data_IF_956984790992
#
_entry.id   IF_956984790992
#
_cell.length_a   1.000
_cell.length_b   1.000
_cell.length_c   1.000
_cell.angle_alpha   90.00
_cell.angle_beta   90.00
_cell.angle_gamma   90.00
#
_symmetry.space_group_name_H-M   'P 1'
#
loop_
_entity.id
_entity.type
_entity.pdbx_description
1 polymer ?
#
# COMPACT_ATOMS: atom_id res chain seq x y z
N UNK A 1 15.71 5.03 12.63
CA UNK A 1 15.92 5.32 13.36
C UNK A 1 15.18 5.17 14.56
N UNK A 2 13.41 6.34 14.57
CA UNK A 2 12.41 6.58 15.33
C UNK A 2 12.01 5.18 15.60
N UNK A 3 11.48 3.94 15.01
CA UNK A 3 11.17 2.84 15.16
C UNK A 3 12.00 1.95 16.53
N UNK A 4 13.02 1.77 16.08
CA UNK A 4 13.80 1.61 17.54
C UNK A 4 14.10 1.97 18.55
N UNK A 5 13.94 3.27 18.48
CA UNK A 5 13.61 4.24 19.94
C UNK A 5 12.45 4.12 20.35
N UNK A 6 11.77 3.64 19.80
CA UNK A 6 10.30 3.12 20.22
C UNK A 6 10.12 1.82 20.81
N UNK A 7 10.59 1.28 20.25
CA UNK A 7 10.53 -0.22 20.65
C UNK A 7 11.62 -0.55 22.09
N UNK A 8 12.98 0.40 22.11
CA UNK A 8 13.62 0.21 23.10
C UNK A 8 12.82 1.05 24.39
N UNK A 9 12.14 1.86 23.98
CA UNK A 9 11.41 2.69 24.87
C UNK A 9 10.42 1.67 25.73
N UNK A 10 9.59 0.94 25.06
CA UNK A 10 8.87 -0.06 25.30
C UNK A 10 9.10 -1.18 25.98
N UNK A 11 10.34 -1.81 25.53
CA UNK A 11 11.34 -2.78 26.19
C UNK A 11 11.22 -2.31 27.61
N UNK A 12 11.97 -1.12 27.41
CA UNK A 12 12.43 -0.44 29.20
C UNK A 12 11.17 -0.21 29.65
N UNK A 13 10.00 0.20 29.81
CA UNK A 13 8.59 0.92 30.14
C UNK A 13 8.20 -0.82 30.83
N UNK A 14 7.83 -1.88 29.45
CA UNK A 14 7.58 -3.47 30.23
C UNK A 14 8.88 -4.24 31.22
N UNK A 15 9.84 -3.75 31.67
CA UNK A 15 10.65 -4.22 32.23
C UNK A 15 10.76 -3.66 33.51
N UNK A 16 10.05 -2.52 33.58
CA UNK A 16 10.35 -1.58 34.82
C UNK A 16 9.12 -1.98 35.76
N UNK A 17 8.23 -2.69 35.54
CA UNK A 17 7.00 -3.48 36.23
C UNK A 17 5.78 -2.15 36.52
N UNK A 18 4.21 -2.50 36.28
CA UNK A 18 3.63 -1.32 36.63
C UNK A 18 2.78 -1.88 36.97
N UNK A 19 2.72 -0.51 38.21
CA UNK A 19 1.66 -0.70 39.26
C UNK A 19 0.23 -0.84 38.51
N UNK A 20 -0.74 -1.26 38.17
CA UNK A 20 -1.96 -1.12 37.23
C UNK A 20 -2.93 -0.41 38.17
N UNK A 21 -3.09 0.17 39.39
CA UNK A 21 -3.92 1.04 40.21
C UNK A 21 -4.01 2.31 40.12
N UNK A 22 -3.15 2.68 39.49
CA UNK A 22 -3.00 4.04 39.61
C UNK A 22 -2.95 5.05 38.41
N UNK A 23 -3.35 4.47 36.81
CA UNK A 23 -4.00 5.70 36.25
C UNK A 23 -5.05 5.33 34.83
N UNK A 24 -6.06 5.92 35.89
CA UNK A 24 -7.26 6.51 35.34
C UNK A 24 -7.19 7.26 34.24
N UNK A 25 -6.81 7.00 33.10
CA UNK A 25 -7.11 7.80 31.77
C UNK A 25 -7.48 7.18 30.74
N UNK A 26 -9.69 7.83 30.45
CA UNK A 26 -10.37 6.98 30.34
C UNK A 26 -10.25 6.79 28.48
N UNK A 27 -9.78 7.21 27.84
CA UNK A 27 -9.69 6.39 26.22
C UNK A 27 -8.39 5.61 25.72
N UNK A 28 -8.15 5.15 26.25
CA UNK A 28 -7.27 3.96 25.88
C UNK A 28 -7.95 2.76 25.71
N UNK A 29 -7.66 1.61 25.20
CA UNK A 29 -7.80 0.30 25.27
C UNK A 29 -7.19 -0.40 26.25
N UNK A 30 -7.58 -1.20 27.85
CA UNK A 30 -6.97 -1.16 29.00
C UNK A 30 -5.98 -2.46 28.76
N UNK A 31 -5.15 -3.00 27.52
CA UNK A 31 -4.24 -3.61 27.34
C UNK A 31 -2.71 -2.88 27.99
N UNK A 32 -1.56 -3.50 28.48
CA UNK A 32 -0.71 -3.02 28.97
C UNK A 32 0.26 -2.49 27.77
N UNK A 33 0.13 -2.98 26.52
CA UNK A 33 0.53 -2.77 25.61
C UNK A 33 0.42 -1.36 24.89
N UNK A 34 -1.21 -1.26 25.17
CA UNK A 34 -1.75 0.54 24.57
C UNK A 34 -1.54 1.14 25.41
N UNK A 35 -1.29 0.81 26.81
CA UNK A 35 -1.05 2.43 27.69
C UNK A 35 0.51 1.95 27.86
N UNK A 36 1.28 1.41 27.66
CA UNK A 36 3.25 2.37 27.00
C UNK A 36 3.29 2.64 25.75
N UNK A 37 2.51 2.09 24.79
CA UNK A 37 2.64 3.20 23.77
C UNK A 37 1.59 4.37 23.62
N UNK A 38 0.76 4.20 24.10
CA UNK A 38 0.49 5.75 24.81
C UNK A 38 1.06 6.82 25.75
N UNK A 39 1.99 6.40 26.72
CA UNK A 39 3.06 6.98 27.24
C UNK A 39 3.74 6.88 26.62
N UNK A 40 4.56 6.52 25.98
CA UNK A 40 5.85 7.01 24.85
C UNK A 40 4.99 7.95 23.66
N UNK A 41 3.98 7.55 23.46
CA UNK A 41 3.04 8.87 22.45
C UNK A 41 3.22 10.15 23.05
N UNK A 42 2.68 10.23 24.29
CA UNK A 42 2.70 11.30 24.93
C UNK A 42 3.81 11.86 25.16
N UNK A 43 4.94 11.35 25.53
CA UNK A 43 6.44 11.85 26.21
C UNK A 43 6.97 12.36 24.57
N UNK A 44 6.38 12.01 23.04
CA UNK A 44 7.01 11.91 22.04
C UNK A 44 6.15 13.13 21.49
N UNK A 45 5.00 13.44 21.44
CA UNK A 45 3.97 14.32 20.61
C UNK A 45 3.07 13.46 19.59
N UNK A 46 3.92 12.09 20.05
CA UNK A 46 2.81 10.92 18.38
C UNK A 46 1.71 10.51 19.48
N UNK A 47 0.76 10.01 18.43
CA UNK A 47 -0.41 9.09 19.09
C UNK A 47 0.25 7.58 19.01
N UNK A 48 -0.39 7.28 20.09
CA UNK A 48 -0.65 5.78 20.28
C UNK A 48 -0.09 4.74 18.75
N UNK A 49 -1.39 4.89 17.77
CA UNK A 49 -0.78 4.43 17.07
C UNK A 49 0.14 4.40 16.31
N UNK A 50 0.52 5.70 16.02
CA UNK A 50 1.35 6.00 15.42
C UNK A 50 2.92 5.32 15.89
N UNK A 51 3.11 4.86 17.17
CA UNK A 51 4.12 4.66 17.66
C UNK A 51 3.87 3.45 17.70
N UNK A 52 2.91 2.51 18.03
CA UNK A 52 2.71 1.25 17.41
C UNK A 52 2.84 0.82 15.84
N UNK A 53 2.76 1.82 14.65
CA UNK A 53 2.91 1.38 13.50
C UNK A 53 4.55 1.53 13.38
N UNK A 54 5.24 2.54 14.53
CA UNK A 54 6.17 2.51 14.05
C UNK A 54 7.17 1.14 14.68
N UNK A 55 6.84 0.80 16.04
CA UNK A 55 7.39 -0.28 16.46
C UNK A 55 7.17 -1.79 15.63
N UNK A 56 6.02 -1.60 14.70
CA UNK A 56 5.93 -3.04 14.16
C UNK A 56 7.08 -2.77 12.48
N UNK A 57 7.30 -1.75 12.08
CA UNK A 57 8.56 -2.12 11.28
C UNK A 57 9.93 -2.51 11.92
N UNK A 58 9.90 -3.06 13.03
CA UNK A 58 11.36 -2.93 13.62
C UNK A 58 11.20 -5.27 13.49
N UNK A 59 9.77 -5.50 12.55
CA UNK A 59 9.56 -6.80 12.29
C UNK A 59 9.94 -7.06 11.00
N UNK A 60 10.46 -5.92 10.26
CA UNK A 60 10.92 -5.71 8.70
C UNK A 60 12.19 -6.80 8.79
N UNK A 61 12.67 -7.63 7.64
CA UNK A 61 13.80 -7.86 7.24
C UNK A 61 14.58 -6.51 7.00
N UNK A 62 15.73 -6.47 7.05
CA UNK A 62 16.68 -4.89 7.17
C UNK A 62 16.44 -4.58 5.61
N UNK A 63 16.79 -5.63 4.77
CA UNK A 63 16.72 -5.19 3.19
C UNK A 63 15.19 -4.62 2.52
N UNK A 64 14.11 -4.64 3.45
CA UNK A 64 12.57 -4.67 3.10
C UNK A 64 12.62 -3.14 4.36
N UNK A 65 13.18 -3.08 5.15
CA UNK A 65 13.27 -1.65 6.10
C UNK A 65 14.74 -0.48 5.43
N UNK A 66 15.50 -1.51 4.88
CA UNK A 66 16.32 -0.43 4.24
C UNK A 66 15.64 0.64 3.11
N UNK A 67 14.63 -0.26 1.67
CA UNK A 67 13.90 0.16 1.26
C UNK A 67 12.80 1.64 1.75
N UNK A 68 12.57 1.02 2.92
CA UNK A 68 11.61 1.81 3.49
C UNK A 68 11.79 3.51 3.84
N UNK A 69 13.52 3.04 3.90
CA UNK A 69 14.31 4.30 4.68
C UNK A 69 14.59 4.99 3.42
N UNK A 70 14.93 4.40 2.17
CA UNK A 70 14.88 5.09 1.04
C UNK A 70 14.12 5.60 0.55
N UNK A 71 12.41 5.49 0.70
CA UNK A 71 11.63 5.69 0.15
C UNK A 71 10.70 4.84 -0.97
N UNK A 72 11.59 4.53 -1.18
CA UNK A 72 11.08 3.14 -2.39
C UNK A 72 9.86 2.38 -2.16
N UNK A 73 9.48 2.19 -0.75
CA UNK A 73 8.67 1.29 0.10
C UNK A 73 8.17 2.85 0.73
N UNK A 74 6.63 2.63 0.79
CA UNK A 74 5.82 3.86 1.47
C UNK A 74 5.42 3.11 3.10
N UNK A 75 5.81 3.90 3.82
CA UNK A 75 5.30 3.64 5.12
C UNK A 75 4.32 3.05 5.80
N UNK A 76 2.65 3.11 5.23
CA UNK A 76 1.60 2.24 4.72
C UNK A 76 1.81 0.93 4.46
N UNK A 77 2.22 0.66 3.16
CA UNK A 77 2.61 -0.58 2.54
C UNK A 77 3.10 -1.83 3.71
N UNK A 78 4.78 -0.41 3.91
CA UNK A 78 5.42 -1.18 5.03
C UNK A 78 4.96 -1.61 6.27
N UNK A 79 4.20 -0.89 6.78
CA UNK A 79 3.57 -1.43 8.00
C UNK A 79 2.92 -2.57 7.74
N UNK A 80 2.05 -3.37 6.56
CA UNK A 80 1.19 -4.06 6.46
C UNK A 80 2.10 -5.38 5.93
N UNK A 81 3.56 -5.16 5.24
CA UNK A 81 4.79 -6.43 4.55
C UNK A 81 5.31 -6.50 6.58
N UNK A 82 5.23 -5.99 7.41
CA UNK A 82 5.80 -6.01 8.46
C UNK A 82 4.91 -7.30 9.39
N UNK A 83 3.63 -7.65 8.76
CA UNK A 83 2.97 -8.37 9.49
C UNK A 83 3.54 -9.92 8.80
N UNK A 84 4.07 -10.27 7.92
CA UNK A 84 4.33 -11.28 7.25
C UNK A 84 5.67 -11.79 7.77
N UNK A 85 6.02 -13.17 8.12
CA UNK A 85 7.21 -13.98 8.24
C UNK A 85 8.42 -13.95 7.80
N UNK A 86 9.20 -13.95 8.28
CA UNK A 86 10.49 -13.30 7.71
C UNK A 86 10.97 -14.03 6.26
N UNK A 87 10.82 -15.37 6.60
CA UNK A 87 10.95 -16.43 5.09
C UNK A 87 10.06 -15.89 4.08
N UNK A 88 8.44 -15.42 4.22
CA UNK A 88 7.52 -14.55 3.26
C UNK A 88 8.00 -13.39 3.01
N UNK A 89 8.68 -12.34 3.85
CA UNK A 89 9.43 -11.13 3.57
C UNK A 89 10.79 -11.49 2.40
N UNK A 90 10.98 -12.45 2.89
CA UNK A 90 12.31 -13.54 2.50
C UNK A 90 12.06 -13.52 0.38
N UNK A 91 10.77 -14.17 0.28
CA UNK A 91 10.29 -14.62 -0.91
C UNK A 91 9.92 -13.32 -1.75
N UNK A 92 9.27 -12.33 -1.11
CA UNK A 92 8.66 -11.01 -1.45
C UNK A 92 9.60 -10.25 -1.66
N UNK A 93 10.90 -10.19 -1.13
CA UNK A 93 12.22 -9.48 -1.82
C UNK A 93 12.60 -9.87 -2.97
N UNK A 94 12.71 -11.41 -3.21
CA UNK A 94 13.33 -12.16 -4.60
C UNK A 94 12.29 -11.64 -5.53
N UNK A 95 11.04 -11.55 -5.19
CA UNK A 95 10.05 -11.24 -6.42
C UNK A 95 10.19 -9.31 -6.76
N UNK A 96 10.29 -9.15 -5.64
CA UNK A 96 10.32 -7.69 -6.05
C UNK A 96 12.01 -7.10 -6.82
N UNK A 97 12.93 -8.15 -6.80
CA UNK A 97 14.57 -7.83 -7.07
C UNK A 97 14.20 -8.18 -8.52
N UNK A 98 13.67 -9.66 -8.72
CA UNK A 98 12.96 -10.44 -10.17
C UNK A 98 12.52 -9.14 -10.86
N UNK A 99 11.06 -8.95 -10.81
CA UNK A 99 10.45 -8.05 -11.65
C UNK A 99 11.10 -6.16 -11.26
N UNK A 100 12.10 -6.05 -10.71
CA UNK A 100 12.25 -4.49 -10.27
C UNK A 100 11.15 -3.55 -10.39
N UNK A 101 10.30 -4.13 -8.63
CA UNK A 101 9.16 -3.72 -8.69
C UNK A 101 9.02 -3.82 -7.19
N UNK A 102 7.97 -2.33 -6.19
CA UNK A 102 7.63 -2.27 -5.11
C UNK A 102 5.84 -3.12 -5.50
N UNK A 103 5.35 -3.28 -3.83
CA UNK A 103 3.94 -3.70 -3.95
C UNK A 103 3.84 -2.48 -3.44
N UNK A 104 2.10 -1.80 -3.72
CA UNK A 104 1.58 -0.86 -3.35
C UNK A 104 0.61 -1.45 -2.23
N UNK A 105 -0.16 0.10 -1.62
CA UNK A 105 -0.65 -0.78 -0.77
C UNK A 105 -1.76 -2.14 -0.55
N UNK A 106 -2.48 -1.78 -1.85
CA UNK A 106 -3.85 -3.01 -1.95
C UNK A 106 -2.64 -4.40 -1.95
N UNK A 107 -1.74 -4.25 -2.57
CA UNK A 107 -1.15 -5.52 -2.82
C UNK A 107 -0.07 -6.39 -1.25
N UNK A 108 0.03 -5.16 -0.50
CA UNK A 108 0.78 -5.38 0.54
C UNK A 108 -0.35 -5.89 1.78
N UNK A 109 -1.43 -5.06 1.54
CA UNK A 109 -3.11 -5.61 2.74
C UNK A 109 -2.80 -7.62 2.30
N UNK A 110 -3.23 -7.33 0.74
CA UNK A 110 -3.66 -9.09 0.19
C UNK A 110 -2.15 -10.08 0.45
N UNK A 111 -1.49 -9.60 0.65
CA UNK A 111 -0.41 -10.34 0.80
C UNK A 111 -0.15 -10.85 2.33
N UNK A 112 -0.55 -10.05 3.29
CA UNK A 112 -0.37 -9.91 5.02
C UNK A 112 -2.08 -10.99 4.89
N UNK A 113 -3.18 -10.82 3.99
CA UNK A 113 -4.30 -11.79 4.31
C UNK A 113 -3.81 -13.08 4.25
N UNK A 114 -3.33 -13.16 2.78
CA UNK A 114 -2.46 -14.18 2.53
C UNK A 114 -1.72 -15.08 3.83
N UNK A 115 -0.95 -14.79 4.18
CA UNK A 115 0.22 -14.68 5.22
C UNK A 115 -0.64 -15.57 6.51
N UNK A 116 -1.58 -14.26 7.11
CA UNK A 116 -2.53 -14.86 8.17
C UNK A 116 -3.27 -15.80 7.78
N UNK A 117 -3.90 -16.33 6.59
CA UNK A 117 -4.88 -17.26 6.04
C UNK A 117 -3.47 -18.50 6.01
N UNK A 118 -2.24 -18.51 6.13
CA UNK A 118 -1.20 -19.36 6.13
C UNK A 118 -1.39 -20.02 4.62
N UNK A 119 -1.59 -19.10 3.43
CA UNK A 119 -1.92 -19.98 1.89
C UNK A 119 -0.64 -18.92 1.46
N UNK A 120 0.07 -18.51 1.90
CA UNK A 120 1.24 -17.90 1.24
C UNK A 120 2.37 -19.09 0.60
N UNK A 121 2.67 -18.75 -0.87
CA UNK A 121 3.06 -19.19 -2.24
C UNK A 121 3.66 -18.33 -2.82
N UNK A 122 4.72 -19.00 -3.56
CA UNK A 122 5.27 -18.27 -4.59
C UNK A 122 4.61 -18.18 -5.42
N UNK A 123 3.57 -19.07 -6.41
CA UNK A 123 2.95 -18.83 -7.15
C UNK A 123 1.84 -17.59 -7.13
N UNK A 124 1.32 -17.78 -5.90
CA UNK A 124 0.10 -16.86 -5.50
C UNK A 124 0.92 -15.13 -5.09
N UNK A 125 2.18 -15.13 -4.77
CA UNK A 125 3.40 -13.97 -4.31
C UNK A 125 2.87 -13.38 -6.32
N UNK A 126 3.82 -14.03 -6.57
CA UNK A 126 4.07 -13.61 -8.35
C UNK A 126 2.69 -13.47 -8.92
N UNK A 127 1.41 -13.90 -8.52
CA UNK A 127 0.49 -13.26 -9.08
C UNK A 127 -0.67 -11.81 -8.92
N UNK A 128 -0.10 -11.80 -7.46
CA UNK A 128 -0.20 -10.79 -6.49
C UNK A 128 0.83 -9.59 -7.17
N UNK A 129 1.96 -9.91 -7.17
CA UNK A 129 2.96 -8.66 -8.00
C UNK A 129 2.88 -8.27 -9.24
N UNK A 130 2.44 -9.74 -10.44
CA UNK A 130 2.25 -8.91 -11.70
C UNK A 130 1.30 -8.68 -11.66
N UNK A 131 -0.02 -8.22 -11.11
CA UNK A 131 -1.31 -7.85 -11.42
C UNK A 131 -0.84 -6.07 -12.31
N UNK A 132 -1.07 -6.19 -13.01
CA UNK A 132 -0.69 -4.49 -13.30
C UNK A 132 -1.87 -3.78 -12.30
N UNK A 133 -1.19 -2.99 -11.94
CA UNK A 133 -1.16 -1.95 -11.14
C UNK A 133 -2.46 -1.07 -11.65
N UNK A 134 -3.33 -0.43 -11.33
CA UNK A 134 -4.75 0.35 -11.22
C UNK A 134 -4.21 1.47 -11.61
N UNK A 135 -3.24 2.19 -10.84
CA UNK A 135 -2.64 3.39 -11.43
C UNK A 135 -1.75 3.13 -12.61
N UNK A 136 -1.27 2.06 -13.10
CA UNK A 136 -0.39 1.69 -14.24
C UNK A 136 -1.11 1.45 -15.87
N UNK A 137 -2.42 1.11 -15.53
CA UNK A 137 -3.58 1.10 -16.60
C UNK A 137 -3.39 2.86 -16.88
N UNK A 138 -2.94 2.78 -18.46
CA UNK A 138 -2.91 3.76 -19.57
C UNK A 138 -4.53 4.54 -19.99
N UNK A 139 -4.69 5.82 -19.25
CA UNK A 139 -5.98 6.47 -19.05
C UNK A 139 -5.79 8.02 -19.77
N UNK A 140 -5.98 7.74 -20.68
CA UNK A 140 -6.07 9.30 -21.97
C UNK A 140 -6.90 10.20 -20.85
N UNK A 141 -6.68 11.29 -20.44
CA UNK A 141 -7.75 12.42 -19.75
C UNK A 141 -7.66 13.36 -20.66
N UNK A 142 -8.93 13.41 -21.15
CA UNK A 142 -9.40 14.33 -22.16
C UNK A 142 -10.58 15.27 -21.71
N UNK A 143 -10.01 16.63 -21.21
CA UNK A 143 -11.04 17.62 -20.63
C UNK A 143 -12.41 18.34 -21.37
N UNK A 144 -13.39 17.88 -21.10
CA UNK A 144 -14.68 18.01 -21.72
C UNK A 144 -15.00 18.93 -22.59
N UNK A 145 -14.52 20.13 -22.28
CA UNK A 145 -14.69 21.27 -22.67
C UNK A 145 -14.18 21.30 -24.08
N UNK A 146 -12.91 20.60 -24.70
CA UNK A 146 -12.01 20.55 -25.99
C UNK A 146 -12.96 19.59 -26.64
N UNK A 147 -13.69 18.60 -25.94
CA UNK A 147 -14.51 18.02 -27.09
C UNK A 147 -16.14 18.56 -27.21
N UNK A 148 -16.96 18.72 -25.95
CA UNK A 148 -18.18 18.97 -26.42
C UNK A 148 -18.66 20.04 -27.18
N UNK A 149 -17.68 21.11 -27.76
CA UNK A 149 -18.20 21.79 -29.05
C UNK A 149 -18.52 20.71 -30.05
N UNK A 150 -18.23 19.32 -29.86
CA UNK A 150 -18.16 18.32 -31.21
C UNK A 150 -19.75 17.32 -31.12
N UNK A 151 -20.05 17.53 -29.61
CA UNK A 151 -21.77 16.72 -29.44
C UNK A 151 -22.44 17.49 -28.89
N UNK A 152 -23.91 16.44 -29.70
CA UNK A 152 -25.25 17.34 -28.83
C UNK A 152 -24.90 17.72 -27.58
N UNK A 153 -26.00 18.86 -27.48
CA UNK A 153 -26.00 19.57 -25.68
C UNK A 153 -26.72 18.77 -24.85
N UNK A 154 -27.78 17.58 -25.42
CA UNK A 154 -28.09 16.84 -24.61
C UNK A 154 -27.74 15.38 -24.35
N UNK A 155 -26.43 15.22 -24.68
CA UNK A 155 -25.59 13.52 -24.66
C UNK A 155 -24.88 13.75 -23.00
N UNK A 156 -25.28 12.91 -22.61
CA UNK A 156 -24.18 12.32 -21.47
C UNK A 156 -22.56 11.97 -21.61
N UNK A 157 -22.09 12.57 -20.33
CA UNK A 157 -20.52 12.13 -20.62
C UNK A 157 -20.07 10.71 -21.26
N UNK A 158 -21.54 9.35 -20.72
CA UNK A 158 -21.03 7.85 -20.95
C UNK A 158 -21.45 7.89 -22.44
N UNK A 159 -22.64 8.82 -23.24
CA UNK A 159 -22.59 9.00 -24.97
C UNK A 159 -21.73 9.52 -25.32
N UNK A 160 -21.20 10.27 -24.51
CA UNK A 160 -19.73 11.20 -25.49
C UNK A 160 -18.35 10.17 -25.40
N UNK A 161 -18.27 9.70 -24.42
CA UNK A 161 -17.21 8.18 -24.39
C UNK A 161 -17.39 7.34 -25.17
N UNK A 162 -18.66 6.77 -25.57
CA UNK A 162 -19.04 5.71 -26.15
C UNK A 162 -18.84 6.22 -27.85
N UNK A 163 -19.12 7.44 -28.29
CA UNK A 163 -19.09 8.20 -29.38
C UNK A 163 -17.76 7.63 -29.85
N UNK A 164 -16.87 8.47 -28.72
CA UNK A 164 -15.11 8.61 -28.66
C UNK A 164 -14.63 7.40 -29.38
N UNK A 165 -14.75 6.33 -28.71
CA UNK A 165 -14.27 4.97 -28.74
C UNK A 165 -15.05 4.43 -30.38
N UNK A 166 -16.48 4.79 -30.57
CA UNK A 166 -16.89 4.52 -32.24
C UNK A 166 -16.05 5.26 -32.95
N UNK A 167 -15.59 6.26 -33.05
CA UNK A 167 -14.55 7.30 -33.65
C UNK A 167 -13.42 6.22 -34.21
N UNK A 168 -12.87 6.22 -32.84
CA UNK A 168 -11.36 5.64 -32.92
C UNK A 168 -11.46 4.22 -33.84
N UNK A 169 -12.25 3.37 -33.24
CA UNK A 169 -12.82 1.45 -33.65
C UNK A 169 -12.95 2.55 -35.45
N UNK A 170 -13.76 2.89 -35.85
CA UNK A 170 -13.97 3.37 -37.43
C UNK A 170 -12.32 3.72 -38.09
N UNK A 171 -11.82 5.07 -37.76
CA UNK A 171 -10.68 5.24 -38.22
C UNK A 171 -9.58 4.28 -38.09
N UNK A 172 -9.22 3.31 -36.95
CA UNK A 172 -8.53 2.35 -37.51
C UNK A 172 -9.23 1.09 -38.45
N UNK A 173 -10.35 1.09 -38.86
CA UNK A 173 -10.70 -0.06 -39.37
C UNK A 173 -10.87 0.40 -41.01
N UNK A 174 -10.81 1.94 -41.02
CA UNK A 174 -10.85 2.63 -42.40
C UNK A 174 -8.69 2.80 -42.62
N UNK A 175 -8.38 2.73 -41.87
CA UNK A 175 -6.28 2.89 -42.03
C UNK A 175 -6.50 1.47 -42.16
N UNK A 176 -6.68 0.34 -41.57
CA UNK A 176 -6.28 -0.64 -42.04
C UNK A 176 -6.82 -1.22 -43.45
N UNK A 177 -7.90 -1.01 -44.11
CA UNK A 177 -8.11 -0.88 -45.09
C UNK A 177 -7.27 -0.37 -46.19
N UNK A 178 -6.78 0.81 -46.32
CA UNK A 178 -5.63 1.68 -46.91
C UNK A 178 -4.56 1.05 -47.00
N UNK A 179 -4.09 0.51 -45.74
CA UNK A 179 -2.88 -0.59 -45.90
C UNK A 179 -2.82 -1.30 -46.61
N UNK A 180 -3.91 -2.25 -46.37
CA UNK A 180 -3.82 -3.53 -47.51
C UNK A 180 -4.08 -3.17 -48.90
N UNK A 181 -4.42 -1.91 -49.16
CA UNK A 181 -4.53 -1.94 -50.14
C UNK A 181 -3.12 -1.33 -51.38
N UNK A 182 -2.37 -0.56 -50.62
CA UNK A 182 -1.06 -0.29 -51.03
C UNK A 182 -0.06 -1.67 -50.94
#
# INVERSE_FOLDING_TARGET
EKAFAYKLKMEALSRQGKRTDLTLGQLVPKSDDNRTTAQIGMDMGDSYKTVQRYIRLTNLIPPILDMVDEKRIAFTPAVELSYLLPEEQTMLLSEMEYNDCTPNLSQAQRLKEMSMQGLFTAERLSTIMGEEKANQKERVKIPADRIRKYFPKDYTTAQIEETIVKLCEAYHRKRLRDRDSR
#
